data_IF_148267782982
#
_entry.id   IF_148267782982
#
_cell.length_a   1.000
_cell.length_b   1.000
_cell.length_c   1.000
_cell.angle_alpha   90.00
_cell.angle_beta   90.00
_cell.angle_gamma   90.00
#
_symmetry.space_group_name_H-M   'P 1'
#
loop_
_entity.id
_entity.type
_entity.pdbx_description
1 polymer ?
#
# COMPACT_ATOMS: atom_id res chain seq x y z
N UNK A 1 3.02 -20.78 -15.08
CA UNK A 1 1.99 -20.47 -14.35
C UNK A 1 1.00 -18.81 -15.19
N UNK A 2 -0.32 -18.81 -15.11
CA UNK A 2 -1.29 -17.96 -15.85
C UNK A 2 -1.74 -16.94 -14.78
N UNK A 3 -1.40 -16.81 -13.21
CA UNK A 3 -1.45 -15.55 -12.61
C UNK A 3 -0.82 -14.12 -12.79
N UNK A 4 -1.73 -13.55 -13.54
CA UNK A 4 -1.67 -12.04 -13.72
C UNK A 4 -1.48 -12.23 -15.37
N UNK A 5 -2.16 -13.12 -16.20
CA UNK A 5 -1.42 -13.05 -17.61
C UNK A 5 -3.02 -13.01 -17.98
N UNK A 6 -4.14 -12.41 -17.47
CA UNK A 6 -5.22 -12.11 -18.55
C UNK A 6 -5.69 -10.01 -17.92
N UNK A 7 -5.77 -9.49 -18.28
CA UNK A 7 -6.54 -8.07 -18.05
C UNK A 7 -7.71 -8.23 -16.93
N UNK A 8 -8.11 -10.20 -16.24
CA UNK A 8 -8.91 -9.70 -14.91
C UNK A 8 -8.19 -10.57 -13.74
N UNK A 9 -6.85 -10.75 -14.16
CA UNK A 9 -6.42 -11.81 -13.20
C UNK A 9 -5.21 -10.93 -12.28
N UNK A 10 -5.92 -9.79 -11.79
CA UNK A 10 -5.34 -9.01 -10.52
C UNK A 10 -4.17 -9.74 -9.83
N UNK A 11 -2.51 -9.35 -9.59
CA UNK A 11 -1.93 -9.71 -9.23
C UNK A 11 -0.83 -8.65 -8.30
N UNK A 12 -0.50 -8.99 -6.57
CA UNK A 12 0.32 -8.25 -6.06
C UNK A 12 2.00 -8.46 -6.75
N UNK A 13 2.64 -8.07 -7.69
CA UNK A 13 4.07 -7.72 -8.23
C UNK A 13 4.57 -7.08 -7.76
N UNK A 14 5.87 -7.54 -6.82
CA UNK A 14 7.49 -6.22 -6.58
C UNK A 14 8.12 -6.11 -7.81
N UNK A 15 8.48 -5.22 -8.37
CA UNK A 15 8.97 -4.24 -9.07
C UNK A 15 10.79 -3.66 -8.22
N UNK A 16 11.83 -4.09 -8.28
CA UNK A 16 13.14 -3.89 -7.73
C UNK A 16 13.90 -1.98 -8.19
N UNK A 17 13.92 -1.16 -7.25
CA UNK A 17 14.89 0.02 -8.43
C UNK A 17 15.94 -0.25 -7.67
N UNK A 18 17.26 0.07 -8.84
CA UNK A 18 18.44 0.56 -8.21
C UNK A 18 18.50 1.84 -7.60
N UNK A 19 18.86 2.34 -6.68
CA UNK A 19 19.19 3.22 -5.88
C UNK A 19 20.37 4.46 -6.47
N UNK A 20 19.84 5.73 -6.86
CA UNK A 20 20.98 6.61 -7.77
C UNK A 20 22.69 6.33 -6.78
N UNK A 21 23.29 6.46 -7.89
CA UNK A 21 24.84 6.15 -6.85
C UNK A 21 25.24 7.49 -6.36
N UNK A 22 24.47 8.63 -5.85
CA UNK A 22 24.55 9.61 -5.26
C UNK A 22 23.45 10.15 -4.41
N UNK A 23 23.20 9.93 -3.36
CA UNK A 23 22.22 10.23 -2.46
C UNK A 23 21.73 11.83 -2.94
N UNK A 24 20.71 11.94 -3.21
CA UNK A 24 20.02 12.98 -3.79
C UNK A 24 18.79 13.46 -2.38
N UNK A 25 18.75 15.02 -2.01
CA UNK A 25 16.99 15.03 -1.62
C UNK A 25 15.95 14.75 -1.83
N UNK A 26 15.86 14.72 -2.91
CA UNK A 26 14.88 14.33 -3.35
C UNK A 26 15.14 13.97 -4.56
N UNK A 27 14.61 12.25 -4.93
CA UNK A 27 14.98 11.46 -5.54
C UNK A 27 13.61 11.56 -6.80
N UNK A 28 14.51 12.81 -8.35
CA UNK A 28 13.48 12.76 -9.16
C UNK A 28 12.61 11.81 -9.79
N UNK A 29 13.60 10.91 -10.36
CA UNK A 29 13.11 9.59 -11.04
C UNK A 29 13.64 8.53 -10.29
N UNK A 30 12.55 7.15 -10.39
CA UNK A 30 13.29 5.81 -9.77
C UNK A 30 13.38 4.95 -11.07
N UNK A 31 14.57 4.85 -11.59
CA UNK A 31 15.49 3.62 -12.16
C UNK A 31 15.35 2.23 -12.05
N UNK A 32 15.43 1.80 -12.58
CA UNK A 32 14.92 -0.11 -12.60
C UNK A 32 13.89 -0.61 -12.74
N UNK A 33 12.77 0.58 -12.72
CA UNK A 33 11.58 -0.42 -12.79
C UNK A 33 10.89 -0.41 -14.03
N UNK A 34 10.13 -1.54 -14.67
CA UNK A 34 10.11 -1.91 -15.63
C UNK A 34 9.05 -3.26 -15.94
N UNK A 35 9.53 -4.12 -16.71
CA UNK A 35 8.52 -5.21 -17.19
C UNK A 35 9.00 -6.35 -16.23
N UNK A 36 10.22 -6.49 -14.89
CA UNK A 36 11.14 -7.71 -14.81
C UNK A 36 10.25 -7.66 -13.13
N UNK A 37 9.02 -6.96 -13.30
CA UNK A 37 8.69 -7.59 -11.56
C UNK A 37 8.40 -9.26 -11.62
N UNK A 38 8.07 -9.12 -10.37
CA UNK A 38 8.39 -10.47 -9.65
C UNK A 38 6.71 -10.93 -8.70
N UNK A 39 5.40 -11.71 -9.37
CA UNK A 39 4.39 -11.66 -8.81
C UNK A 39 4.87 -12.23 -7.28
N UNK A 40 4.36 -11.64 -6.10
CA UNK A 40 4.52 -12.19 -4.80
C UNK A 40 3.07 -12.65 -4.35
N UNK A 41 1.81 -11.96 -4.66
CA UNK A 41 0.31 -12.63 -3.92
C UNK A 41 -0.21 -12.50 -5.30
N UNK A 42 -0.51 -14.00 -5.59
CA UNK A 42 -1.80 -14.32 -6.97
C UNK A 42 -2.81 -13.52 -6.86
N UNK A 43 -4.00 -13.01 -7.51
CA UNK A 43 -5.64 -12.83 -7.26
C UNK A 43 -5.60 -11.96 -6.50
N UNK A 44 -4.81 -10.47 -6.20
CA UNK A 44 -5.15 -9.64 -5.42
C UNK A 44 -6.30 -9.11 -5.75
N UNK A 45 -7.20 -8.43 -5.77
CA UNK A 45 -8.41 -7.27 -6.33
C UNK A 45 -7.87 -5.59 -5.63
N UNK A 46 -7.32 -5.93 -4.55
CA UNK A 46 -6.95 -4.74 -4.01
C UNK A 46 -5.68 -4.63 -3.00
N UNK A 47 -5.14 -3.39 -2.97
CA UNK A 47 -4.14 -3.37 -2.08
C UNK A 47 -3.85 -2.09 -1.86
N UNK A 48 -3.94 -1.93 0.00
CA UNK A 48 -4.38 -0.47 0.40
C UNK A 48 -2.99 -0.64 1.53
N UNK A 49 -2.21 0.59 1.83
CA UNK A 49 -1.04 1.00 2.56
C UNK A 49 -1.60 2.14 3.12
N UNK A 50 -1.50 2.28 4.70
CA UNK A 50 -1.36 3.57 5.48
C UNK A 50 0.07 3.21 6.12
N UNK A 51 0.44 4.66 6.19
CA UNK A 51 1.72 4.88 7.07
C UNK A 51 1.60 5.50 8.34
N UNK A 52 1.87 4.64 9.52
CA UNK A 52 1.69 5.51 10.80
C UNK A 52 2.69 6.47 10.82
N UNK A 53 2.84 7.76 10.92
CA UNK A 53 3.35 8.26 11.50
C UNK A 53 3.39 9.81 12.73
N UNK A 54 4.13 9.92 13.18
CA UNK A 54 4.66 10.62 14.27
C UNK A 54 5.07 12.20 14.20
N UNK A 55 4.35 13.29 14.26
CA UNK A 55 5.01 14.77 13.87
C UNK A 55 5.60 15.39 14.99
N UNK A 56 6.17 16.30 15.06
CA UNK A 56 7.22 16.83 15.89
C UNK A 56 6.47 17.44 17.64
N UNK A 57 5.18 17.19 17.23
CA UNK A 57 4.58 17.75 19.02
C UNK A 57 4.38 16.10 18.92
N UNK A 58 4.49 15.24 18.70
CA UNK A 58 4.51 13.64 19.32
C UNK A 58 2.66 13.46 18.79
N UNK A 59 2.36 14.00 18.28
CA UNK A 59 0.97 13.31 17.78
C UNK A 59 1.12 12.56 16.23
N UNK A 60 0.59 11.33 16.73
CA UNK A 60 0.72 10.06 16.00
C UNK A 60 -0.61 9.94 15.10
N UNK A 61 -0.73 9.63 13.95
CA UNK A 61 -2.05 9.36 13.41
C UNK A 61 -1.50 8.40 11.60
N UNK A 62 -2.41 8.04 11.14
CA UNK A 62 -1.97 6.74 10.21
C UNK A 62 -2.77 7.89 8.65
N UNK A 63 -1.90 7.84 7.54
CA UNK A 63 -1.52 8.51 6.20
C UNK A 63 -1.79 7.78 5.21
N UNK A 64 -2.56 7.86 3.97
CA UNK A 64 -2.44 7.58 2.77
C UNK A 64 -1.01 8.15 2.30
N UNK A 65 -0.41 7.25 1.19
CA UNK A 65 0.64 7.81 0.34
C UNK A 65 0.55 9.30 -0.13
N UNK A 66 -0.84 9.57 -0.24
CA UNK A 66 -0.89 10.97 -0.96
C UNK A 66 -0.85 12.08 0.37
N UNK A 67 -1.47 11.71 1.12
CA UNK A 67 -1.49 12.69 2.56
C UNK A 67 -0.21 13.13 2.75
N UNK A 68 0.42 11.73 3.05
CA UNK A 68 1.84 12.11 3.73
C UNK A 68 2.62 12.78 3.05
N UNK A 69 2.66 12.61 1.57
CA UNK A 69 3.37 13.71 0.82
C UNK A 69 3.17 14.83 1.19
N UNK A 70 1.77 15.31 0.92
CA UNK A 70 1.69 16.54 1.43
C UNK A 70 2.03 17.20 2.23
N UNK A 71 1.73 15.94 3.75
CA UNK A 71 2.10 16.40 5.05
C UNK A 71 3.78 16.61 5.09
N UNK A 72 4.98 15.74 4.60
CA UNK A 72 6.02 15.83 4.42
C UNK A 72 6.43 17.04 3.80
N UNK A 73 6.24 17.41 2.71
CA UNK A 73 5.77 18.96 1.76
C UNK A 73 6.11 20.12 2.42
N UNK A 74 4.39 20.05 3.63
CA UNK A 74 4.16 21.26 4.00
C UNK A 74 5.25 21.56 5.61
N UNK A 75 5.96 20.54 5.85
CA UNK A 75 6.77 20.60 7.13
C UNK A 75 8.21 21.42 6.64
N UNK A 76 8.40 20.72 5.07
CA UNK A 76 9.56 21.09 4.81
C UNK A 76 9.56 22.83 4.45
N UNK A 77 8.29 22.94 4.01
CA UNK A 77 7.94 24.60 3.37
C UNK A 77 7.87 25.53 4.58
N UNK A 78 7.59 24.94 5.70
CA UNK A 78 7.82 25.98 6.84
C UNK A 78 8.70 26.72 7.15
N UNK A 79 8.02 27.83 7.82
CA UNK A 79 9.47 28.79 8.29
C UNK A 79 9.95 29.35 9.90
N UNK A 80 10.53 28.64 10.75
CA UNK A 80 11.58 27.53 9.95
C UNK A 80 11.33 26.15 9.80
N UNK A 81 11.89 25.47 9.04
CA UNK A 81 11.80 24.27 8.31
C UNK A 81 11.32 23.12 9.63
N UNK A 82 10.35 22.68 9.79
CA UNK A 82 10.22 21.38 10.89
C UNK A 82 10.82 19.83 10.24
N UNK A 83 10.70 19.25 11.25
CA UNK A 83 11.32 17.49 10.69
C UNK A 83 9.31 16.97 10.09
N UNK A 84 9.50 16.37 9.06
CA UNK A 84 8.75 15.96 8.18
C UNK A 84 7.77 14.72 9.10
N UNK A 85 7.06 13.91 9.75
CA UNK A 85 6.14 13.22 10.32
C UNK A 85 6.76 12.10 10.40
N UNK A 86 7.42 11.67 11.09
CA UNK A 86 8.52 9.96 11.08
C UNK A 86 7.65 8.87 10.85
N UNK A 87 7.09 8.47 10.09
CA UNK A 87 6.98 6.66 9.97
C UNK A 87 7.93 6.09 10.75
N UNK A 88 6.88 5.34 11.45
CA UNK A 88 6.94 4.24 13.12
C UNK A 88 6.06 2.97 12.58
N UNK A 89 5.05 2.99 11.60
CA UNK A 89 4.41 1.76 11.56
C UNK A 89 3.70 1.75 9.66
N UNK A 90 3.88 0.80 9.54
CA UNK A 90 2.72 0.37 8.37
C UNK A 90 1.64 -0.48 8.55
N UNK A 91 0.51 -0.11 8.24
CA UNK A 91 -0.36 -0.90 8.14
C UNK A 91 -0.64 -1.43 6.36
N UNK A 92 -0.62 -2.69 6.12
CA UNK A 92 -0.82 -3.40 4.82
C UNK A 92 -2.26 -4.04 4.94
N UNK A 93 -3.23 -3.76 3.82
CA UNK A 93 -4.25 -4.85 3.27
C UNK A 93 -4.38 -5.00 2.25
N UNK A 94 -4.62 -6.47 1.90
CA UNK A 94 -5.19 -6.92 0.69
C UNK A 94 -6.43 -7.47 0.80
N UNK A 95 -6.99 -7.50 -0.24
CA UNK A 95 -8.14 -7.66 -0.65
C UNK A 95 -7.77 -9.21 -2.10
N UNK A 96 -7.88 -10.49 -1.18
CA UNK A 96 -7.47 -11.73 -1.79
C UNK A 96 -8.46 -12.63 -2.30
N UNK A 97 -8.50 -12.84 -3.54
CA UNK A 97 -9.82 -13.79 -4.31
C UNK A 97 -9.23 -15.11 -4.29
N UNK A 98 -10.52 -15.82 -4.23
CA UNK A 98 -10.55 -17.17 -4.67
C UNK A 98 -9.92 -17.48 -6.22
N UNK A 99 -9.78 -19.30 -6.52
CA UNK A 99 -8.85 -19.28 -7.89
C UNK A 99 -10.33 -19.67 -8.53
N UNK A 100 -11.53 -19.97 -8.14
CA UNK A 100 -12.57 -20.76 -8.41
C UNK A 100 -13.49 -19.62 -8.29
N UNK A 101 -14.58 -19.52 -9.74
CA UNK A 101 -15.73 -18.76 -9.21
C UNK A 101 -16.63 -19.75 -8.63
N UNK A 102 -17.31 -19.45 -7.08
CA UNK A 102 -17.90 -20.74 -6.43
C UNK A 102 -19.18 -20.72 -7.33
N UNK A 103 -20.07 -19.63 -8.36
CA UNK A 103 -21.39 -19.95 -8.54
C UNK A 103 -22.07 -20.00 -7.68
N UNK A 104 -22.30 -19.73 -6.26
CA UNK A 104 -22.75 -19.69 -5.23
C UNK A 104 -23.47 -18.18 -5.15
N UNK A 105 -24.82 -18.21 -5.06
CA UNK A 105 -25.81 -16.91 -5.23
C UNK A 105 -25.44 -16.54 -3.61
N UNK A 106 -25.13 -17.59 -2.24
CA UNK A 106 -24.93 -16.91 -1.25
C UNK A 106 -23.69 -15.75 -1.59
N UNK A 107 -22.67 -15.80 -2.30
CA UNK A 107 -21.65 -15.13 -2.56
C UNK A 107 -22.05 -13.72 -3.25
N UNK A 108 -22.24 -12.50 -2.88
CA UNK A 108 -22.59 -11.79 -3.13
C UNK A 108 -21.02 -10.71 -4.06
N UNK A 109 -21.45 -10.77 -5.46
CA UNK A 109 -20.28 -10.77 -6.03
C UNK A 109 -20.07 -8.72 -5.96
N UNK A 110 -21.37 -7.99 -5.58
CA UNK A 110 -21.40 -6.61 -5.51
C UNK A 110 -20.89 -6.32 -3.65
N UNK A 111 -20.13 -7.63 -3.21
CA UNK A 111 -20.28 -7.08 -1.56
C UNK A 111 -19.04 -5.48 -1.44
N UNK A 112 -19.37 -4.80 -0.09
CA UNK A 112 -18.14 -3.88 0.27
C UNK A 112 -17.16 -4.99 1.22
N UNK A 113 -15.88 -4.51 1.38
CA UNK A 113 -14.79 -5.04 2.36
C UNK A 113 -14.37 -3.21 2.99
N UNK A 114 -14.79 -3.41 3.82
CA UNK A 114 -13.90 -2.93 5.02
C UNK A 114 -11.95 -2.98 5.11
N UNK A 115 -11.57 -2.06 4.57
CA UNK A 115 -9.96 -2.23 4.21
C UNK A 115 -9.26 -0.95 4.94
N UNK A 116 -8.72 -1.30 5.99
CA UNK A 116 -8.16 -0.12 6.82
C UNK A 116 -9.24 0.84 7.18
N UNK A 117 -9.20 2.20 6.41
CA UNK A 117 -9.36 3.35 6.75
C UNK A 117 -10.90 3.31 5.23
N UNK A 118 -10.64 2.70 4.31
CA UNK A 118 -11.80 2.67 3.25
C UNK A 118 -12.79 1.19 3.38
N UNK A 119 -14.05 1.60 2.63
CA UNK A 119 -14.66 0.95 1.96
C UNK A 119 -14.18 0.51 0.66
N UNK A 120 -14.24 -0.94 0.02
CA UNK A 120 -13.79 -1.12 -1.48
C UNK A 120 -14.61 -2.17 -2.00
N UNK A 121 -15.10 -1.88 -3.09
CA UNK A 121 -15.61 -3.46 -4.13
C UNK A 121 -14.65 -3.48 -4.67
N UNK A 122 -14.57 -4.82 -5.23
CA UNK A 122 -14.14 -5.69 -6.90
C UNK A 122 -14.23 -5.09 -7.81
N UNK A 123 -13.66 -4.93 -8.71
CA UNK A 123 -13.97 -4.28 -10.01
C UNK A 123 -14.62 -5.16 -10.82
N UNK A 124 -14.17 -6.71 -10.63
CA UNK A 124 -15.44 -7.25 -10.76
C UNK A 124 -16.97 -7.58 -9.90
N UNK A 125 -17.54 -7.07 -10.31
CA UNK A 125 -19.28 -7.00 -9.34
C UNK A 125 -19.65 -8.11 -9.79
N UNK A 126 -19.30 -8.98 -10.96
CA UNK A 126 -20.43 -10.14 -11.71
C UNK A 126 -20.18 -11.54 -11.44
N UNK A 127 -19.04 -11.99 -11.01
CA UNK A 127 -18.44 -12.74 -10.68
C UNK A 127 -18.56 -13.72 -9.34
N UNK A 128 -18.69 -14.55 -8.79
CA UNK A 128 -18.83 -15.15 -7.61
C UNK A 128 -17.76 -15.44 -7.15
N UNK A 129 -15.96 -14.89 -7.19
CA UNK A 129 -15.38 -15.23 -6.27
C UNK A 129 -15.31 -15.10 -4.77
N UNK A 130 -15.16 -16.13 -4.12
CA UNK A 130 -15.10 -15.80 -2.53
C UNK A 130 -14.05 -15.27 -2.53
N UNK A 131 -14.18 -13.77 -1.73
CA UNK A 131 -12.95 -12.51 -1.59
C UNK A 131 -12.82 -12.34 -0.12
N UNK A 132 -11.41 -12.56 0.65
CA UNK A 132 -11.41 -12.59 1.73
C UNK A 132 -10.19 -10.75 2.38
N UNK A 133 -10.62 -9.91 2.98
CA UNK A 133 -9.96 -9.01 3.62
C UNK A 133 -8.59 -9.67 4.19
N UNK A 134 -7.43 -9.30 4.49
CA UNK A 134 -6.08 -9.60 5.63
C UNK A 134 -5.73 -8.79 5.49
N UNK A 135 -5.45 -8.26 6.81
CA UNK A 135 -4.48 -6.44 7.13
C UNK A 135 -3.85 -7.30 8.28
N UNK A 136 -2.37 -6.90 8.24
CA UNK A 136 -1.32 -6.61 9.17
C UNK A 136 -0.71 -5.24 9.42
N UNK A 137 -0.42 -4.74 10.27
CA UNK A 137 0.46 -3.96 11.11
C UNK A 137 1.81 -3.98 11.39
N UNK A 138 2.42 -3.17 11.01
CA UNK A 138 4.04 -3.32 11.38
C UNK A 138 5.00 -2.20 11.88
N UNK A 139 5.20 -2.75 12.79
CA UNK A 139 6.16 -1.72 13.38
C UNK A 139 7.81 -1.65 13.11
N UNK A 140 8.25 -0.43 12.77
CA UNK A 140 9.49 -0.36 12.07
C UNK A 140 10.09 -0.16 13.26
N UNK A 141 11.16 -0.81 13.99
CA UNK A 141 11.98 -0.55 14.97
C UNK A 141 13.03 0.54 15.06
N UNK A 142 13.56 0.25 13.95
CA UNK A 142 14.78 1.61 13.43
C UNK A 142 14.18 2.73 12.99
N UNK A 143 12.79 2.93 12.83
CA UNK A 143 12.48 4.26 12.67
C UNK A 143 12.12 4.57 14.12
N UNK A 144 12.10 3.88 15.42
CA UNK A 144 12.14 4.71 16.48
C UNK A 144 13.35 5.06 17.54
N UNK A 145 14.09 5.41 17.01
CA UNK A 145 15.64 5.63 17.26
C UNK A 145 15.12 7.44 17.80
N UNK A 146 15.79 7.86 19.17
CA UNK A 146 15.99 8.70 19.40
C UNK A 146 17.34 9.54 18.58
N UNK A 147 17.00 10.66 17.54
CA UNK A 147 18.11 11.43 17.54
C UNK A 147 18.80 12.02 18.63
N UNK A 148 20.47 11.47 18.47
CA UNK A 148 21.49 11.84 19.75
C UNK A 148 21.79 13.22 19.72
#
# INVERSE_FOLDING_TARGET
DNNGSSQQDYALACDANTPAVSATAQPDIVNGLGDAGQIILPRIDHFHVLLGAKNAAGNFAYYTIPQYRVAAQAARDASPAVAAPRILSIQISVLARSTNNAQNKAIDPNQSFLMLDQNVHAADNRTRFLRRVYSVTIALRNAMGETI
#
